data_IF_258006703337
#
_entry.id   IF_258006703337
#
_cell.length_a   1.000
_cell.length_b   1.000
_cell.length_c   1.000
_cell.angle_alpha   90.00
_cell.angle_beta   90.00
_cell.angle_gamma   90.00
#
_symmetry.space_group_name_H-M   'P 1'
#
loop_
_entity.id
_entity.type
_entity.pdbx_description
1 polymer ?
#
# COMPACT_ATOMS: atom_id res chain seq x y z
N UNK A 1 -2.59 -57.77 -0.57
CA UNK A 1 -2.35 -56.74 0.04
C UNK A 1 -1.47 -55.43 -0.56
N UNK A 2 -0.53 -55.65 -1.22
CA UNK A 2 0.26 -54.91 -2.31
C UNK A 2 -0.57 -53.97 -3.26
N UNK A 3 -0.92 -54.33 -3.29
CA UNK A 3 -2.03 -53.30 -4.91
C UNK A 3 -2.79 -52.27 -4.06
N UNK A 4 -3.20 -52.45 -3.17
CA UNK A 4 -4.11 -51.33 -2.27
C UNK A 4 -3.05 -50.67 -2.01
N UNK A 5 -1.72 -50.93 -1.00
CA UNK A 5 -0.55 -50.17 -0.61
C UNK A 5 -0.26 -49.21 -2.10
N UNK A 6 0.46 -50.10 -3.11
CA UNK A 6 0.30 -48.69 -4.15
C UNK A 6 -0.16 -48.01 -4.94
N UNK A 7 -1.82 -48.34 -4.73
CA UNK A 7 -2.51 -47.69 -4.98
C UNK A 7 -3.10 -46.28 -3.85
N UNK A 8 -2.89 -46.27 -2.69
CA UNK A 8 -2.25 -45.43 -1.52
C UNK A 8 -1.52 -44.20 -1.71
N UNK A 9 -0.44 -45.37 -2.19
CA UNK A 9 1.17 -44.31 -1.77
C UNK A 9 0.81 -43.62 -3.40
N UNK A 10 0.13 -43.45 -4.44
CA UNK A 10 0.14 -42.82 -5.72
C UNK A 10 -0.91 -41.86 -5.11
N UNK A 11 -1.87 -41.98 -4.69
CA UNK A 11 -2.80 -41.20 -4.12
C UNK A 11 -2.58 -40.04 -3.20
N UNK A 12 -1.62 -40.68 -1.87
CA UNK A 12 -1.45 -39.59 -1.32
C UNK A 12 0.13 -38.94 -2.24
N UNK A 13 0.50 -39.81 -3.13
CA UNK A 13 1.73 -38.64 -4.26
C UNK A 13 1.26 -37.64 -4.77
N UNK A 14 -0.37 -38.08 -5.48
CA UNK A 14 -0.58 -36.68 -6.12
C UNK A 14 -1.36 -35.79 -5.17
N UNK A 15 -1.80 -36.27 -4.22
CA UNK A 15 -2.67 -35.23 -3.32
C UNK A 15 -1.39 -34.48 -2.64
N UNK A 16 -0.20 -34.75 -2.18
CA UNK A 16 0.71 -33.57 -1.73
C UNK A 16 1.75 -32.75 -2.80
N UNK A 17 1.67 -33.68 -4.26
CA UNK A 17 1.58 -32.71 -5.29
C UNK A 17 1.01 -31.63 -5.90
N UNK A 18 -0.42 -31.68 -5.83
CA UNK A 18 -1.32 -30.62 -5.66
C UNK A 18 -1.32 -29.99 -4.59
N UNK A 19 -0.94 -29.81 -3.48
CA UNK A 19 -0.56 -29.28 -2.40
C UNK A 19 0.25 -28.14 -2.22
N UNK A 20 1.46 -29.01 -2.96
CA UNK A 20 2.69 -28.19 -3.53
C UNK A 20 2.62 -27.04 -3.80
N UNK A 21 1.95 -26.99 -5.29
CA UNK A 21 1.82 -26.92 -6.32
C UNK A 21 0.62 -25.34 -6.15
N UNK A 22 -0.20 -25.86 -5.59
CA UNK A 22 -1.23 -24.49 -4.69
C UNK A 22 -0.09 -23.92 -3.85
N UNK A 23 0.07 -24.00 -2.65
CA UNK A 23 1.55 -23.21 -2.29
C UNK A 23 2.10 -22.22 -2.93
N UNK A 24 3.20 -22.78 -3.89
CA UNK A 24 3.70 -21.86 -4.75
C UNK A 24 3.09 -21.22 -5.58
N UNK A 25 1.81 -21.00 -6.27
CA UNK A 25 0.92 -20.41 -6.58
C UNK A 25 0.54 -19.16 -5.33
N UNK A 26 0.31 -19.52 -4.05
CA UNK A 26 0.21 -18.77 -3.00
C UNK A 26 1.18 -17.88 -2.98
N UNK A 27 2.53 -18.43 -2.88
CA UNK A 27 3.59 -17.42 -2.45
C UNK A 27 3.83 -16.72 -4.05
N UNK A 28 3.61 -17.22 -5.41
CA UNK A 28 3.88 -16.31 -6.15
C UNK A 28 2.74 -15.24 -6.53
N UNK A 29 1.33 -15.65 -5.94
CA UNK A 29 0.32 -14.77 -5.69
C UNK A 29 1.11 -13.50 -4.83
N UNK A 30 1.70 -13.82 -3.84
CA UNK A 30 1.63 -12.63 -2.98
C UNK A 30 3.18 -11.85 -3.14
N UNK A 31 3.54 -12.52 -4.36
CA UNK A 31 5.36 -11.68 -4.76
C UNK A 31 4.53 -10.47 -6.09
N UNK A 32 3.51 -11.16 -6.61
CA UNK A 32 3.02 -10.61 -7.86
C UNK A 32 1.83 -9.36 -7.25
N UNK A 33 1.37 -9.26 -6.04
CA UNK A 33 0.57 -8.55 -5.41
C UNK A 33 1.57 -7.16 -4.93
N UNK A 34 3.22 -7.70 -3.95
CA UNK A 34 4.11 -7.03 -3.84
C UNK A 34 4.10 -6.25 -4.82
N UNK A 35 4.23 -6.42 -6.23
CA UNK A 35 4.92 -6.10 -7.45
C UNK A 35 4.03 -5.01 -8.08
N UNK A 36 2.72 -5.80 -7.94
CA UNK A 36 1.67 -4.66 -8.64
C UNK A 36 1.40 -3.49 -7.81
N UNK A 37 2.06 -3.37 -6.00
CA UNK A 37 1.65 -2.66 -5.33
C UNK A 37 2.69 -1.61 -5.33
N UNK A 38 3.76 -1.78 -5.37
CA UNK A 38 4.82 -0.77 -5.85
C UNK A 38 4.79 -0.55 -7.91
N UNK A 39 4.08 -0.87 -7.99
CA UNK A 39 4.21 -0.15 -9.63
C UNK A 39 3.14 0.78 -9.54
N UNK A 40 2.28 1.16 -8.72
CA UNK A 40 1.07 1.73 -8.35
C UNK A 40 1.47 3.01 -7.92
N UNK A 41 2.59 2.78 -6.27
CA UNK A 41 3.19 4.01 -6.07
C UNK A 41 3.88 4.22 -6.92
N UNK A 42 4.90 3.46 -7.47
CA UNK A 42 5.40 4.35 -9.01
C UNK A 42 4.79 5.16 -10.07
N UNK A 43 3.31 4.92 -9.81
CA UNK A 43 2.47 5.89 -10.89
C UNK A 43 1.90 6.77 -9.72
N UNK A 44 2.17 6.88 -8.14
CA UNK A 44 1.56 8.05 -7.40
C UNK A 44 1.91 8.98 -7.55
N UNK A 45 3.73 8.98 -7.89
CA UNK A 45 4.78 10.13 -8.30
C UNK A 45 4.40 10.64 -9.36
N UNK A 46 3.47 10.40 -10.19
CA UNK A 46 3.44 11.06 -11.26
C UNK A 46 1.98 12.30 -11.24
N UNK A 47 1.24 11.67 -10.29
CA UNK A 47 -0.43 12.06 -10.07
C UNK A 47 0.10 13.72 -9.65
N UNK A 48 0.53 14.77 -9.82
CA UNK A 48 0.34 16.01 -9.37
C UNK A 48 -1.11 16.55 -9.24
N UNK A 49 -0.76 16.56 -7.67
CA UNK A 49 -2.11 17.04 -6.66
C UNK A 49 -2.56 18.29 -7.29
N UNK A 50 -3.54 18.75 -7.50
CA UNK A 50 -4.70 19.62 -7.94
C UNK A 50 -3.62 20.12 -9.55
N UNK A 51 -3.17 19.31 -9.88
CA UNK A 51 -2.83 19.36 -11.60
C UNK A 51 -3.25 18.41 -12.60
N UNK A 52 -3.24 17.00 -12.27
CA UNK A 52 -3.47 15.95 -13.34
C UNK A 52 -4.95 15.80 -13.20
N UNK A 53 -5.78 15.20 -14.14
CA UNK A 53 -7.13 15.31 -14.35
C UNK A 53 -7.35 14.08 -13.91
N UNK A 54 -8.76 13.78 -13.39
CA UNK A 54 -9.07 12.50 -13.43
C UNK A 54 -9.27 11.74 -14.34
N UNK A 55 -9.57 11.58 -15.52
CA UNK A 55 -9.52 11.38 -16.64
C UNK A 55 -7.65 10.46 -16.83
N UNK A 56 -6.70 11.51 -16.60
CA UNK A 56 -5.50 11.08 -16.83
C UNK A 56 -5.25 9.96 -15.71
N UNK A 57 -5.34 10.51 -14.58
CA UNK A 57 -5.42 9.52 -13.67
C UNK A 57 -5.82 8.16 -13.96
N UNK A 58 -7.21 8.14 -14.47
CA UNK A 58 -7.67 6.62 -14.93
C UNK A 58 -7.07 5.94 -15.62
N UNK A 59 -6.49 6.72 -16.91
CA UNK A 59 -5.85 6.05 -17.79
C UNK A 59 -4.09 5.90 -17.37
N UNK A 60 -3.94 6.46 -16.09
CA UNK A 60 -2.19 5.45 -15.76
C UNK A 60 -2.76 4.69 -14.50
N UNK A 61 -3.57 4.33 -13.71
CA UNK A 61 -4.30 3.23 -13.08
C UNK A 61 -5.10 2.51 -13.98
N UNK A 62 -5.54 2.79 -15.29
CA UNK A 62 -6.63 1.46 -15.74
C UNK A 62 -5.57 0.19 -15.54
N UNK A 63 -4.35 0.03 -15.41
CA UNK A 63 -4.06 -1.72 -15.64
C UNK A 63 -3.98 -2.02 -14.10
N UNK A 64 -4.40 -1.62 -13.25
CA UNK A 64 -4.46 -1.98 -11.66
C UNK A 64 -5.83 -2.12 -11.57
N UNK A 65 -7.15 -2.57 -12.76
CA UNK A 65 -8.42 -2.33 -12.16
C UNK A 65 -8.83 -3.58 -11.34
N UNK A 66 -7.97 -4.53 -11.64
CA UNK A 66 -8.22 -5.74 -10.30
C UNK A 66 -8.19 -5.63 -9.05
N UNK A 67 -7.33 -4.33 -8.74
CA UNK A 67 -7.14 -4.32 -7.64
C UNK A 67 -8.03 -2.60 -6.65
N UNK A 68 -8.82 -2.46 -7.92
CA UNK A 68 -9.62 -2.08 -7.35
C UNK A 68 -10.89 -1.95 -6.07
N UNK A 69 -10.72 -1.36 -5.46
CA UNK A 69 -11.80 -2.16 -4.35
C UNK A 69 -13.23 -1.17 -4.52
N UNK A 70 -14.52 -1.85 -4.75
CA UNK A 70 -15.73 -1.19 -4.33
C UNK A 70 -16.30 -1.17 -3.21
N UNK A 71 -16.26 0.08 -2.49
CA UNK A 71 -16.50 0.24 -1.77
C UNK A 71 -18.65 0.62 -1.75
N UNK A 72 -19.58 0.17 -1.27
CA UNK A 72 -21.07 -0.13 -1.12
C UNK A 72 -21.44 1.63 -1.21
N UNK A 73 -22.04 1.79 -2.32
CA UNK A 73 -22.10 3.60 -2.23
C UNK A 73 -23.01 4.61 -1.12
N UNK A 74 -22.93 3.94 -0.15
CA UNK A 74 -23.55 4.20 1.12
C UNK A 74 -23.62 5.70 1.85
N UNK A 75 -21.39 5.50 2.10
CA UNK A 75 -21.12 6.27 2.64
C UNK A 75 -20.69 7.42 1.42
N UNK A 76 -20.86 8.67 1.79
CA UNK A 76 -20.55 9.75 1.45
C UNK A 76 -19.76 10.04 0.27
N UNK A 77 -20.54 10.74 -1.14
CA UNK A 77 -19.79 10.27 -2.13
C UNK A 77 -17.95 11.42 -2.09
N UNK A 78 -17.21 10.56 -1.66
CA UNK A 78 -15.44 11.19 -1.64
C UNK A 78 -15.62 10.02 -3.43
N UNK A 79 -15.76 11.15 -4.53
CA UNK A 79 -15.19 10.58 -6.05
C UNK A 79 -13.87 10.12 -5.78
N UNK A 80 -13.72 8.89 -5.25
CA UNK A 80 -11.95 8.13 -5.07
C UNK A 80 -12.04 7.22 -5.35
N UNK A 81 -10.73 6.95 -6.51
CA UNK A 81 -10.56 5.43 -6.72
C UNK A 81 -9.69 4.93 -5.64
N UNK A 82 -9.61 3.49 -5.29
CA UNK A 82 -9.38 2.98 -4.07
C UNK A 82 -8.77 1.25 -4.46
N UNK A 83 -7.49 1.17 -4.17
CA UNK A 83 -6.75 0.04 -4.29
C UNK A 83 -6.18 -0.47 -3.42
N UNK A 84 -6.73 -1.83 -3.19
CA UNK A 84 -6.29 -2.61 -2.53
C UNK A 84 -5.13 -4.06 -2.30
N UNK A 85 -4.04 -4.13 -1.69
CA UNK A 85 -3.72 -5.56 -2.02
C UNK A 85 -2.90 -6.10 -0.44
N UNK A 86 -2.04 -7.39 -0.67
CA UNK A 86 -2.01 -7.85 0.55
C UNK A 86 -1.42 -9.20 0.35
N UNK A 87 -0.89 -9.60 1.57
CA UNK A 87 -0.01 -10.60 1.10
C UNK A 87 -0.42 -11.98 1.74
N UNK A 88 -1.35 -12.60 0.80
CA UNK A 88 -2.18 -13.79 1.92
C UNK A 88 -1.53 -15.08 1.87
N UNK A 89 -0.37 -15.38 1.08
CA UNK A 89 -0.17 -16.77 1.38
C UNK A 89 0.95 -16.83 2.68
N UNK A 90 1.69 -15.57 2.49
CA UNK A 90 2.69 -15.56 4.05
C UNK A 90 2.17 -15.59 4.83
N UNK A 91 0.81 -14.70 5.29
CA UNK A 91 -0.42 -15.12 5.87
C UNK A 91 -0.57 -16.30 6.50
N UNK A 92 -1.12 -17.38 5.92
CA UNK A 92 -1.79 -18.16 5.92
C UNK A 92 -0.70 -19.41 6.64
N UNK A 93 0.88 -19.18 5.78
CA UNK A 93 1.88 -19.90 6.05
C UNK A 93 2.27 -19.65 7.19
N UNK A 94 2.19 -18.60 8.08
CA UNK A 94 2.93 -17.73 9.10
C UNK A 94 4.43 -17.76 9.03
N UNK A 95 4.45 -17.10 7.95
CA UNK A 95 5.88 -16.88 7.52
C UNK A 95 6.32 -15.53 7.53
N UNK A 96 5.08 -14.52 7.57
CA UNK A 96 5.11 -13.03 7.63
C UNK A 96 3.87 -12.74 8.27
N UNK A 97 4.31 -11.46 8.84
CA UNK A 97 2.92 -11.41 9.05
C UNK A 97 1.73 -10.68 8.14
N UNK A 98 0.92 -10.08 8.36
CA UNK A 98 -0.25 -9.89 7.84
C UNK A 98 0.02 -8.43 7.08
N UNK A 99 0.09 -8.20 6.04
CA UNK A 99 0.50 -6.53 5.53
C UNK A 99 -0.41 -5.97 4.14
N UNK A 100 -1.45 -5.27 4.94
CA UNK A 100 -2.09 -4.48 4.00
C UNK A 100 -1.84 -3.06 3.39
N UNK A 101 -1.90 -3.03 2.04
CA UNK A 101 -1.45 -2.03 1.36
C UNK A 101 -3.00 -1.25 1.23
N UNK A 102 -3.16 0.03 1.17
CA UNK A 102 -4.04 1.19 0.87
C UNK A 102 -3.80 2.32 0.04
N UNK A 103 -4.26 2.10 -1.42
CA UNK A 103 -4.09 3.59 -2.11
C UNK A 103 -4.83 4.26 -2.59
N UNK A 104 -5.34 5.07 -1.99
CA UNK A 104 -6.74 6.05 -2.42
C UNK A 104 -5.76 7.41 -2.86
N UNK A 105 -6.85 7.62 -4.33
CA UNK A 105 -6.73 9.20 -4.73
C UNK A 105 -8.13 9.56 -4.64
N UNK A 106 -8.13 10.85 -4.51
CA UNK A 106 -9.49 11.68 -4.47
C UNK A 106 -9.24 12.89 -5.14
N UNK A 107 -10.98 12.45 -5.71
CA UNK A 107 -11.64 13.66 -6.92
C UNK A 107 -12.03 14.83 -6.47
N UNK A 108 -11.83 15.94 -7.41
CA UNK A 108 -12.94 16.82 -6.85
C UNK A 108 -12.76 17.89 -8.28
N UNK A 109 -14.53 18.10 -8.73
CA UNK A 109 -14.24 18.75 -10.43
C UNK A 109 -13.51 18.25 -11.14
N UNK A 110 -13.34 16.64 -11.35
CA UNK A 110 -12.49 16.13 -12.50
C UNK A 110 -11.11 16.66 -12.50
N UNK A 111 -10.46 16.32 -10.72
CA UNK A 111 -9.00 16.71 -10.92
C UNK A 111 -8.45 15.87 -9.98
N UNK A 112 -7.06 15.36 -9.65
CA UNK A 112 -6.87 14.99 -8.50
C UNK A 112 -6.51 15.74 -7.44
N UNK A 113 -7.34 15.74 -6.58
CA UNK A 113 -7.12 16.54 -5.14
C UNK A 113 -6.44 16.04 -3.86
N UNK A 114 -6.46 14.71 -3.78
CA UNK A 114 -5.78 13.78 -2.91
C UNK A 114 -4.99 12.86 -3.44
N UNK A 115 -4.16 12.38 -2.78
CA UNK A 115 -3.52 10.97 -2.87
C UNK A 115 -3.01 10.39 -1.75
N UNK A 116 -3.43 9.26 -1.22
CA UNK A 116 -2.69 8.34 0.19
C UNK A 116 -2.12 7.08 -0.48
N UNK A 117 -1.11 6.79 0.34
CA UNK A 117 -0.71 5.58 0.29
C UNK A 117 -1.19 4.91 1.88
N UNK A 118 -1.38 3.84 2.57
CA UNK A 118 -1.28 3.14 3.83
C UNK A 118 -0.58 1.98 3.88
N UNK A 119 0.37 1.36 4.32
CA UNK A 119 0.48 0.12 4.87
C UNK A 119 1.16 -0.08 5.98
N UNK A 120 -0.38 -1.25 6.26
CA UNK A 120 -0.07 -1.68 7.43
C UNK A 120 0.42 -3.13 8.23
N UNK A 121 0.87 -3.38 8.75
CA UNK A 121 1.37 -4.86 9.30
C UNK A 121 1.10 -4.90 10.67
N UNK A 122 0.34 -6.13 10.61
CA UNK A 122 -0.32 -6.77 12.08
C UNK A 122 1.07 -7.10 12.70
N UNK A 123 0.44 -6.93 14.12
CA UNK A 123 0.23 -6.31 14.72
C UNK A 123 0.39 -5.33 15.19
N UNK A 124 1.09 -4.48 14.23
CA UNK A 124 0.73 -2.98 15.23
C UNK A 124 2.23 -1.81 14.32
N UNK A 125 2.18 -1.92 13.37
CA UNK A 125 3.08 -0.98 12.22
C UNK A 125 2.54 -0.72 11.02
N UNK A 126 2.93 0.28 10.82
CA UNK A 126 2.33 0.38 9.40
C UNK A 126 2.99 2.38 9.09
N UNK A 127 2.21 2.60 7.55
CA UNK A 127 3.29 3.79 7.19
C UNK A 127 1.88 4.58 6.34
N UNK A 128 1.72 5.96 5.92
CA UNK A 128 0.80 6.62 5.67
C UNK A 128 1.29 7.83 4.95
N UNK A 129 1.73 8.03 3.51
CA UNK A 129 2.20 8.85 2.89
C UNK A 129 0.92 9.59 1.77
N UNK A 130 0.18 11.01 2.62
CA UNK A 130 -0.93 11.80 1.92
C UNK A 130 -0.45 12.77 1.49
N UNK A 131 -0.48 13.62 0.08
CA UNK A 131 -0.56 14.55 -0.52
C UNK A 131 -1.85 15.19 -0.92
N UNK A 132 -2.06 16.57 -0.37
CA UNK A 132 -3.40 16.94 -0.61
C UNK A 132 -3.72 18.36 -0.97
N UNK A 133 -4.59 19.07 -2.18
CA UNK A 133 -4.44 20.27 -2.43
C UNK A 133 -5.43 20.97 -0.97
N UNK A 134 -4.56 22.58 -0.79
CA UNK A 134 -5.09 23.49 -0.09
C UNK A 134 -6.18 23.75 -0.30
N UNK A 135 -7.77 23.05 -0.35
CA UNK A 135 -8.97 24.07 -0.57
C UNK A 135 -10.02 23.03 -0.11
N UNK A 136 -10.84 23.39 0.49
CA UNK A 136 -12.19 23.30 0.99
C UNK A 136 -12.44 21.48 1.67
N UNK A 137 -13.32 21.49 2.37
CA UNK A 137 -13.91 20.80 3.33
C UNK A 137 -14.26 19.88 2.13
N UNK A 138 -14.49 18.30 2.69
CA UNK A 138 -15.31 17.91 3.79
C UNK A 138 -15.00 16.01 4.17
N UNK A 139 -13.90 15.38 3.53
CA UNK A 139 -13.16 14.63 4.18
C UNK A 139 -12.04 14.19 4.99
N UNK A 140 -11.49 14.81 5.04
CA UNK A 140 -9.76 15.68 5.37
C UNK A 140 -9.93 15.75 7.25
N UNK A 141 -10.79 16.28 7.64
CA UNK A 141 -10.93 16.71 8.84
C UNK A 141 -10.63 16.14 10.22
N UNK A 142 -9.99 15.10 10.70
CA UNK A 142 -9.22 14.76 11.26
C UNK A 142 -7.94 14.63 11.18
N UNK A 143 -6.72 14.87 10.01
CA UNK A 143 -5.60 14.74 10.40
C UNK A 143 -4.34 15.71 10.25
N UNK A 144 -4.95 16.09 9.28
CA UNK A 144 -4.02 17.45 8.59
C UNK A 144 -4.25 19.06 8.42
N UNK A 145 -3.23 20.19 8.26
CA UNK A 145 -3.44 21.14 7.32
C UNK A 145 -3.69 20.80 6.08
N UNK A 146 -3.54 21.53 5.47
CA UNK A 146 -3.16 22.13 3.79
C UNK A 146 -2.01 21.18 3.89
N UNK A 147 -1.36 20.94 2.74
CA UNK A 147 -0.26 19.95 2.60
C UNK A 147 0.46 18.86 1.95
N UNK A 148 1.37 18.38 1.64
CA UNK A 148 2.28 16.71 2.12
C UNK A 148 2.27 16.72 3.12
N UNK A 149 2.12 15.49 3.75
CA UNK A 149 2.21 14.62 5.15
C UNK A 149 2.54 13.65 4.61
N UNK A 150 3.92 13.00 5.06
CA UNK A 150 4.15 11.84 5.28
C UNK A 150 3.82 10.82 6.97
N UNK A 151 3.54 10.81 6.91
CA UNK A 151 3.03 10.21 8.52
C UNK A 151 3.75 8.35 8.18
N UNK A 152 4.38 7.80 9.77
CA UNK A 152 4.35 6.38 10.11
C UNK A 152 3.71 6.38 10.98
N UNK A 153 2.38 5.66 10.71
CA UNK A 153 1.20 5.63 11.40
C UNK A 153 0.81 4.39 12.02
N UNK A 154 0.72 4.10 13.44
CA UNK A 154 -0.31 2.55 14.01
C UNK A 154 -1.50 2.81 14.29
N UNK A 155 -2.21 1.98 14.38
CA UNK A 155 -4.05 1.52 14.82
C UNK A 155 -4.05 2.61 15.82
N UNK A 156 -5.37 3.54 16.23
CA UNK A 156 -5.68 4.34 17.25
C UNK A 156 -4.95 4.13 17.91
N UNK A 157 -5.12 2.40 18.74
CA UNK A 157 -4.18 2.25 19.99
C UNK A 157 -2.95 2.33 20.22
N UNK A 158 -2.43 2.36 18.98
CA UNK A 158 -0.71 2.21 19.07
C UNK A 158 -0.09 3.27 18.91
N UNK A 159 1.38 3.07 19.66
CA UNK A 159 2.39 3.77 19.59
C UNK A 159 2.56 4.69 17.93
N UNK A 160 1.99 5.89 17.85
CA UNK A 160 2.07 6.67 16.81
C UNK A 160 3.71 7.22 16.80
N UNK A 161 4.12 6.25 15.44
CA UNK A 161 5.68 6.95 15.11
C UNK A 161 5.31 8.11 13.74
N UNK A 162 5.05 9.13 13.96
CA UNK A 162 4.21 9.95 12.90
C UNK A 162 5.33 10.76 13.08
N UNK A 163 6.14 10.64 11.78
CA UNK A 163 6.65 11.61 11.13
C UNK A 163 5.44 12.66 10.38
N UNK A 164 6.17 13.60 10.61
CA UNK A 164 5.60 15.27 10.18
C UNK A 164 6.41 15.84 9.35
N UNK A 165 6.09 16.16 8.07
CA UNK A 165 6.37 17.08 7.14
C UNK A 165 5.34 18.33 6.80
N UNK A 166 5.28 18.97 7.63
CA UNK A 166 4.12 19.92 7.26
C UNK A 166 4.98 20.84 5.69
N UNK A 167 4.24 20.22 4.84
CA UNK A 167 4.77 20.86 3.24
C UNK A 167 3.95 22.25 2.87
N UNK A 168 4.87 23.19 2.84
CA UNK A 168 4.89 24.27 1.72
C UNK A 168 4.68 24.42 -0.05
N UNK A 169 4.17 25.10 -0.35
CA UNK A 169 4.24 24.97 -1.97
C UNK A 169 5.88 25.12 -3.06
N UNK A 170 6.66 25.24 -2.32
CA UNK A 170 8.23 25.79 -2.04
C UNK A 170 8.78 24.25 -2.31
N UNK A 171 8.58 23.40 -1.82
CA UNK A 171 9.50 22.04 -2.02
C UNK A 171 8.63 21.44 -3.69
N UNK A 172 10.54 21.25 -3.83
CA UNK A 172 11.07 21.03 -5.82
C UNK A 172 9.41 19.14 -5.91
N UNK A 173 9.61 19.68 -7.51
CA UNK A 173 8.72 18.89 -7.71
C UNK A 173 9.60 17.22 -7.57
N UNK A 174 10.80 17.03 -7.88
CA UNK A 174 12.14 16.01 -7.67
C UNK A 174 11.77 15.38 -6.12
N UNK A 175 11.87 16.41 -5.32
CA UNK A 175 11.64 15.31 -3.73
C UNK A 175 10.26 14.93 -3.49
N UNK A 176 9.04 15.28 -4.12
CA UNK A 176 7.78 14.92 -4.08
C UNK A 176 7.68 13.59 -4.32
N UNK A 177 8.33 13.73 -5.85
CA UNK A 177 8.60 12.06 -6.75
C UNK A 177 9.75 11.27 -5.89
N UNK A 178 10.47 11.69 -4.81
CA UNK A 178 11.01 10.56 -3.99
C UNK A 178 10.03 10.41 -2.63
N UNK A 179 9.12 11.17 -1.82
CA UNK A 179 8.45 10.36 -0.99
C UNK A 179 7.68 9.47 -1.58
N UNK A 180 7.42 9.40 -2.50
CA UNK A 180 6.55 8.09 -3.47
C UNK A 180 7.49 6.95 -3.57
N UNK A 181 8.51 6.69 -3.10
CA UNK A 181 9.62 5.87 -3.21
C UNK A 181 9.63 4.87 -2.09
N UNK A 182 8.73 3.98 -1.74
CA UNK A 182 8.27 3.26 -0.63
C UNK A 182 8.90 1.68 -1.22
N UNK A 183 9.76 1.19 -0.39
CA UNK A 183 10.16 -0.40 -0.45
C UNK A 183 9.12 -1.38 -0.01
N UNK A 184 8.32 -1.58 -0.67
CA UNK A 184 7.52 -3.07 0.26
C UNK A 184 8.63 -4.29 0.33
N UNK A 185 9.21 -4.34 -0.15
CA UNK A 185 10.23 -5.88 -0.24
C UNK A 185 9.80 -6.40 1.39
N UNK A 186 9.42 -5.55 2.53
CA UNK A 186 9.35 -6.51 3.71
C UNK A 186 7.80 -7.34 3.57
N UNK A 187 6.93 -7.14 2.72
CA UNK A 187 5.78 -7.94 2.03
C UNK A 187 6.46 -9.46 2.53
N UNK A 188 7.07 -9.70 1.55
CA UNK A 188 7.03 -11.23 1.02
C UNK A 188 8.75 -11.47 2.18
N UNK A 189 8.93 -10.80 3.26
CA UNK A 189 10.41 -11.53 3.51
C UNK A 189 9.97 -11.74 4.82
N UNK A 190 10.59 -13.22 4.85
CA UNK A 190 10.41 -14.07 5.89
C UNK A 190 10.24 -13.20 7.66
N UNK A 191 9.91 -13.07 8.23
CA UNK A 191 9.36 -12.46 9.62
C UNK A 191 9.03 -10.88 9.46
N UNK A 192 8.67 -10.38 8.02
CA UNK A 192 8.28 -8.79 7.66
C UNK A 192 9.24 -8.32 8.33
N UNK A 193 8.27 -7.16 8.15
CA UNK A 193 8.98 -4.98 8.65
C UNK A 193 9.36 -5.34 10.33
N UNK A 194 10.67 -5.46 10.75
CA UNK A 194 10.54 -5.18 11.88
C UNK A 194 11.08 -3.75 12.57
N UNK A 195 11.68 -2.98 11.28
CA UNK A 195 11.44 -2.00 11.30
C UNK A 195 11.01 -1.03 9.91
N UNK A 196 10.06 -0.15 10.61
CA UNK A 196 9.35 0.82 9.73
C UNK A 196 9.92 1.58 8.39
N UNK A 197 11.33 2.12 9.34
CA UNK A 197 12.11 3.08 8.20
C UNK A 197 12.92 2.39 7.44
N UNK A 198 12.88 1.31 7.01
CA UNK A 198 12.82 0.46 6.16
C UNK A 198 12.27 0.28 4.76
N UNK A 199 10.80 1.23 5.14
CA UNK A 199 10.11 1.03 4.09
C UNK A 199 9.95 2.74 2.76
N UNK A 200 10.66 3.30 3.90
CA UNK A 200 10.91 4.86 3.51
C UNK A 200 12.21 5.12 3.07
N UNK A 201 12.80 5.14 1.90
CA UNK A 201 13.69 5.63 2.05
C UNK A 201 14.38 6.42 1.97
N UNK A 202 13.37 7.64 1.95
CA UNK A 202 14.09 9.17 1.78
C UNK A 202 13.19 10.03 2.95
N UNK A 203 12.13 9.93 3.18
CA UNK A 203 11.22 10.79 4.39
C UNK A 203 12.08 11.06 5.78
N UNK A 204 12.78 9.48 6.07
CA UNK A 204 13.71 9.49 7.74
C UNK A 204 14.41 10.06 7.67
N UNK A 205 15.70 10.36 6.21
CA UNK A 205 16.70 11.00 6.88
C UNK A 205 16.75 12.81 6.54
N UNK A 206 15.47 13.12 6.11
CA UNK A 206 15.61 14.87 6.26
C UNK A 206 14.86 14.81 8.04
N UNK A 207 14.00 14.18 7.93
CA UNK A 207 13.44 14.68 9.72
C UNK A 207 14.04 13.88 10.31
N UNK A 208 14.97 13.33 10.61
CA UNK A 208 16.55 13.58 11.62
C UNK A 208 17.23 14.71 11.52
N UNK A 209 17.50 15.20 9.85
CA UNK A 209 18.45 16.58 9.75
C UNK A 209 17.13 17.75 10.86
N UNK A 210 15.99 17.73 10.97
CA UNK A 210 15.44 18.88 11.25
C UNK A 210 15.61 18.56 12.58
N UNK A 211 16.18 18.20 13.69
CA UNK A 211 15.94 17.54 14.70
C UNK A 211 17.23 18.10 15.42
N UNK A 212 18.13 18.88 14.78
CA UNK A 212 19.58 18.86 15.21
C UNK A 212 20.09 20.67 14.86
#
# INVERSE_FOLDING_TARGET
>A
MLRKKTILLRATATVAGLAFVLLLIGIAESYYERFQAQRLISVLSNIQVGITSESQTKELTKQFSRYHVHFDQNQVRTDSDQYGFTNPAFQRLHLAPVTDIWITIDYREGMAVGKTFESFTAPRHGISVVEVVKHGDAFLRKVAPPGRIVTVSGYETSPRFILWIEDDASVPLSQRQKDWQIDLSCMTEIGGCQDPNKLVRYASKEAASHRN
#
